data_IF_560208874145
#
_entry.id   IF_560208874145
#
_cell.length_a   1.000
_cell.length_b   1.000
_cell.length_c   1.000
_cell.angle_alpha   90.00
_cell.angle_beta   90.00
_cell.angle_gamma   90.00
#
_symmetry.space_group_name_H-M   'P 1'
#
loop_
_entity.id
_entity.type
_entity.pdbx_description
1 polymer ?
#
# COMPACT_ATOMS: atom_id res chain seq x y z
N UNK A 1 3.62 4.56 15.22
CA UNK A 1 3.94 5.71 14.15
C UNK A 1 3.20 5.63 12.78
N UNK A 2 3.24 7.12 12.25
CA UNK A 2 2.33 7.33 10.80
C UNK A 2 3.36 7.21 9.81
N UNK A 3 3.11 6.43 8.73
CA UNK A 3 4.22 6.48 7.39
C UNK A 3 3.14 6.45 5.85
N UNK A 4 3.07 7.19 5.21
CA UNK A 4 2.71 7.33 4.01
C UNK A 4 3.74 6.24 2.87
N UNK A 5 3.63 5.30 2.19
CA UNK A 5 3.86 4.81 1.23
C UNK A 5 3.23 4.99 -0.24
N UNK A 6 4.22 5.13 -1.23
CA UNK A 6 3.88 5.08 -2.55
C UNK A 6 4.68 3.79 -3.11
N UNK A 7 4.23 3.32 -4.00
CA UNK A 7 4.20 2.18 -4.42
C UNK A 7 4.10 2.29 -5.78
N UNK A 8 5.05 2.60 -6.90
CA UNK A 8 5.18 2.46 -8.53
C UNK A 8 4.92 1.53 -9.32
N UNK A 9 4.46 1.10 -9.74
CA UNK A 9 3.95 -0.27 -10.75
C UNK A 9 4.90 0.18 -11.89
N UNK A 10 5.55 -1.07 -12.49
CA UNK A 10 6.40 -1.28 -14.30
C UNK A 10 5.34 -1.14 -14.63
N UNK A 11 5.43 -0.36 -16.30
CA UNK A 11 4.71 -0.14 -17.28
C UNK A 11 4.49 -2.22 -17.56
N UNK A 12 3.05 -1.93 -17.88
CA UNK A 12 2.33 -3.20 -18.69
C UNK A 12 2.28 -4.33 -17.78
N UNK A 13 1.87 -3.63 -16.39
CA UNK A 13 1.81 -4.73 -15.45
C UNK A 13 -0.09 -4.99 -14.94
N UNK A 14 -0.70 -4.00 -16.04
CA UNK A 14 -2.17 -4.42 -15.64
C UNK A 14 -2.68 -5.67 -15.98
N UNK A 15 -2.77 -7.03 -16.56
CA UNK A 15 -2.71 -8.16 -16.54
C UNK A 15 -2.70 -8.72 -15.23
N UNK A 16 -1.16 -8.86 -14.37
CA UNK A 16 -1.04 -9.23 -13.83
C UNK A 16 -1.21 -8.61 -11.97
N UNK A 17 -1.67 -7.51 -12.40
CA UNK A 17 -2.10 -6.96 -11.51
C UNK A 17 -3.79 -7.18 -11.42
N UNK A 18 -4.56 -7.25 -12.49
CA UNK A 18 -6.29 -7.96 -12.49
C UNK A 18 -5.62 -9.37 -11.77
N UNK A 19 -4.91 -10.08 -12.36
CA UNK A 19 -4.82 -11.33 -11.70
C UNK A 19 -4.61 -11.74 -9.99
N UNK A 20 -3.85 -10.73 -9.59
CA UNK A 20 -3.44 -10.55 -8.11
C UNK A 20 -4.35 -9.66 -7.06
N UNK A 21 -5.22 -9.15 -7.76
CA UNK A 21 -6.05 -8.34 -6.93
C UNK A 21 -6.62 -8.37 -5.91
N UNK A 22 -6.88 -9.97 -5.94
CA UNK A 22 -8.19 -10.44 -4.42
C UNK A 22 -7.11 -10.60 -3.54
N UNK A 23 -5.79 -11.28 -3.75
CA UNK A 23 -5.21 -11.64 -2.98
C UNK A 23 -4.78 -10.47 -2.20
N UNK A 24 -3.90 -8.96 -3.23
CA UNK A 24 -3.60 -8.16 -2.56
C UNK A 24 -5.19 -7.77 -1.77
N UNK A 25 -6.22 -7.22 -2.17
CA UNK A 25 -7.25 -6.87 -1.09
C UNK A 25 -7.31 -7.23 0.44
N UNK A 26 -6.79 -8.76 0.44
CA UNK A 26 -6.89 -10.20 1.13
C UNK A 26 -5.55 -9.11 2.33
N UNK A 27 -4.35 -9.15 1.80
CA UNK A 27 -3.24 -8.47 2.30
C UNK A 27 -3.78 -7.52 2.92
N UNK A 28 -4.37 -6.20 2.40
CA UNK A 28 -4.75 -4.73 2.67
C UNK A 28 -5.40 -5.00 4.02
N UNK A 29 -6.59 -6.11 3.65
CA UNK A 29 -7.10 -6.20 5.19
C UNK A 29 -7.02 -6.37 6.22
N UNK A 30 -5.83 -7.19 6.05
CA UNK A 30 -5.66 -7.94 7.37
C UNK A 30 -4.40 -7.18 7.62
N UNK A 31 -3.91 -5.67 6.85
CA UNK A 31 -2.55 -5.12 7.54
C UNK A 31 -1.62 -6.22 7.38
N UNK A 32 -0.99 -7.21 6.51
CA UNK A 32 0.20 -8.21 6.43
C UNK A 32 0.08 -9.09 7.27
N UNK A 33 -1.21 -9.57 7.92
CA UNK A 33 -1.34 -10.50 8.90
C UNK A 33 -0.86 -9.79 10.43
N UNK A 34 -1.20 -8.38 10.53
CA UNK A 34 -1.44 -7.69 12.04
C UNK A 34 0.28 -7.19 11.60
N UNK A 35 0.84 -6.82 10.79
CA UNK A 35 2.41 -6.29 10.47
C UNK A 35 2.24 -4.70 10.77
N UNK A 36 1.18 -4.63 10.03
CA UNK A 36 0.68 -3.15 10.10
C UNK A 36 -0.31 -2.54 10.07
N UNK A 37 -1.39 -1.33 10.62
CA UNK A 37 -2.72 -1.17 10.55
C UNK A 37 -2.35 0.04 9.26
N UNK A 38 -3.61 -0.46 8.32
CA UNK A 38 -3.39 0.16 7.48
C UNK A 38 -4.66 1.14 7.41
N UNK A 39 -4.33 2.70 7.58
CA UNK A 39 -5.54 3.35 7.47
C UNK A 39 -6.24 4.07 6.50
N UNK A 40 -5.41 3.93 5.48
CA UNK A 40 -6.07 4.33 3.96
C UNK A 40 -5.42 4.70 3.29
N UNK A 41 -5.85 3.46 1.85
CA UNK A 41 -4.83 3.95 0.39
C UNK A 41 -5.82 3.89 -0.67
N UNK A 42 -5.27 3.92 -1.77
CA UNK A 42 -5.91 3.70 -3.59
C UNK A 42 -5.08 3.74 -4.05
N UNK A 43 -5.70 2.98 -5.45
CA UNK A 43 -4.81 3.29 -6.76
C UNK A 43 -3.96 4.20 -7.16
N UNK A 44 -3.46 5.09 -7.90
CA UNK A 44 -2.48 6.24 -8.04
C UNK A 44 -2.82 6.11 -9.75
N UNK A 45 -3.41 6.91 -10.07
CA UNK A 45 -3.55 6.66 -11.61
C UNK A 45 -3.07 7.58 -12.75
N UNK A 46 -2.62 7.48 -13.81
CA UNK A 46 -2.44 8.58 -14.99
C UNK A 46 -3.68 9.52 -14.57
N UNK A 47 -3.25 10.97 -15.53
CA UNK A 47 -4.41 12.19 -15.29
C UNK A 47 -5.87 11.93 -16.08
N UNK A 48 -6.02 10.67 -16.65
CA UNK A 48 -7.35 10.06 -17.43
C UNK A 48 -8.16 9.42 -15.97
N UNK A 49 -7.72 9.22 -14.51
CA UNK A 49 -8.43 8.50 -13.68
C UNK A 49 -8.27 7.04 -14.10
N UNK A 50 -8.04 6.97 -14.72
CA UNK A 50 -8.30 5.33 -14.59
C UNK A 50 -7.90 4.72 -15.14
N UNK A 51 -6.24 5.05 -15.52
CA UNK A 51 -4.54 4.00 -16.16
C UNK A 51 -3.99 3.73 -14.79
N UNK A 52 -4.23 2.76 -14.29
CA UNK A 52 -3.26 2.65 -13.19
C UNK A 52 -1.68 2.39 -13.04
N UNK A 53 -0.68 3.15 -12.20
CA UNK A 53 0.41 3.52 -12.81
C UNK A 53 1.07 3.06 -11.11
N UNK A 54 0.49 3.04 -10.05
CA UNK A 54 0.86 2.38 -8.50
C UNK A 54 -0.21 2.50 -7.48
N UNK A 55 -0.03 2.29 -6.18
CA UNK A 55 -0.57 2.62 -5.11
C UNK A 55 -0.13 3.43 -3.81
N UNK A 56 -1.03 3.96 -3.23
CA UNK A 56 -0.58 4.35 -1.83
C UNK A 56 -1.19 3.96 -0.53
N UNK A 57 -0.42 3.92 0.29
CA UNK A 57 -1.24 3.51 1.48
C UNK A 57 -0.59 4.51 2.56
N UNK A 58 -1.91 4.88 3.62
CA UNK A 58 -1.16 5.65 4.74
C UNK A 58 -1.69 4.30 5.95
N UNK A 59 -0.49 3.93 6.77
CA UNK A 59 -0.51 3.55 7.74
C UNK A 59 0.04 3.74 9.19
N UNK A 60 -0.56 2.91 10.25
CA UNK A 60 -0.13 3.05 11.66
C UNK A 60 1.69 1.62 11.51
N UNK A 61 2.32 1.59 12.70
CA UNK A 61 3.10 0.90 12.48
C UNK A 61 4.60 1.13 13.36
N UNK A 62 4.90 0.06 13.89
CA UNK A 62 5.72 0.29 14.50
C UNK A 62 7.09 0.70 14.25
N UNK A 63 7.27 0.89 13.03
CA UNK A 63 8.65 1.53 12.37
C UNK A 63 8.76 1.26 11.03
N UNK A 64 9.50 1.74 10.08
CA UNK A 64 9.64 1.70 9.17
C UNK A 64 9.96 0.55 8.43
N UNK A 65 10.70 -0.43 9.23
CA UNK A 65 10.46 -2.24 8.76
C UNK A 65 8.84 -3.15 8.40
N UNK A 66 8.44 -2.63 9.55
CA UNK A 66 6.95 -3.04 9.22
C UNK A 66 6.40 -2.71 8.07
N UNK A 67 6.30 -1.31 7.59
CA UNK A 67 6.03 -0.85 6.53
C UNK A 67 6.57 -1.51 5.57
N UNK A 68 8.29 -1.61 5.28
CA UNK A 68 8.85 -2.39 4.24
C UNK A 68 8.53 -3.99 4.00
N UNK A 69 8.29 -4.56 5.26
CA UNK A 69 7.72 -5.86 5.52
C UNK A 69 6.25 -6.17 4.86
N UNK A 70 5.29 -5.31 5.14
CA UNK A 70 4.32 -5.23 4.56
C UNK A 70 4.23 -5.09 3.17
N UNK A 71 4.97 -4.58 2.66
CA UNK A 71 5.19 -4.27 0.73
C UNK A 71 6.05 -5.45 0.18
N UNK A 72 7.07 -5.90 1.25
CA UNK A 72 7.54 -7.16 0.36
C UNK A 72 6.93 -8.50 0.27
N UNK A 73 5.78 -8.61 1.16
CA UNK A 73 4.71 -9.44 1.03
C UNK A 73 3.37 -9.20 0.53
N UNK A 74 3.20 -8.33 -0.31
CA UNK A 74 2.32 -7.84 -1.14
C UNK A 74 2.17 -8.82 -2.04
N UNK A 75 1.24 -9.42 -2.39
CA UNK A 75 0.70 -9.94 -3.82
C UNK A 75 1.51 -9.50 -5.03
N UNK A 76 1.31 -7.72 -5.09
CA UNK A 76 1.79 -7.40 -6.06
C UNK A 76 3.68 -7.18 -6.16
N UNK A 77 4.05 -7.30 -5.34
CA UNK A 77 5.82 -7.16 -5.24
C UNK A 77 6.07 -8.88 -5.29
N UNK A 78 5.34 -10.14 -4.64
CA UNK A 78 5.96 -10.91 -4.92
C UNK A 78 5.90 -11.34 -6.43
N UNK A 79 4.80 -10.88 -6.93
CA UNK A 79 4.76 -10.61 -9.12
C UNK A 79 5.56 -10.27 -9.27
N UNK A 80 6.01 -9.48 -8.74
CA UNK A 80 7.51 -8.59 -9.91
C UNK A 80 6.83 -7.61 -10.38
N UNK A 81 5.50 -6.74 -10.08
CA UNK A 81 5.11 -5.69 -11.20
C UNK A 81 5.47 -3.91 -9.90
N UNK A 82 5.80 -4.30 -9.01
CA UNK A 82 6.80 -3.31 -8.52
C UNK A 82 7.69 -2.76 -8.85
N UNK A 83 8.40 -1.44 -8.95
CA UNK A 83 8.56 -1.16 -9.41
C UNK A 83 10.05 0.38 -8.71
N UNK A 84 9.19 0.93 -8.10
CA UNK A 84 9.88 1.80 -6.43
C UNK A 84 9.07 1.89 -5.59
N UNK A 85 9.90 2.15 -4.72
CA UNK A 85 8.84 2.08 -3.21
C UNK A 85 8.70 3.00 -2.51
N UNK A 86 8.40 4.24 -2.47
CA UNK A 86 8.78 5.27 -1.21
C UNK A 86 8.24 5.21 0.30
N UNK A 87 8.99 5.44 0.81
CA UNK A 87 8.30 5.23 2.44
C UNK A 87 8.71 6.55 3.28
N UNK A 88 7.76 7.70 3.57
CA UNK A 88 7.48 8.79 4.42
C UNK A 88 6.89 8.65 5.66
N UNK A 89 7.72 9.07 7.15
CA UNK A 89 7.29 9.30 8.28
C UNK A 89 6.16 10.41 8.00
N UNK A 90 4.66 10.51 8.63
CA UNK A 90 3.97 11.07 8.80
C UNK A 90 4.38 11.82 10.63
N UNK A 91 3.98 13.18 10.78
CA UNK A 91 3.95 13.37 12.16
C UNK A 91 3.35 12.42 12.77
N UNK A 92 3.38 12.87 14.65
CA UNK A 92 3.16 12.68 15.59
C UNK A 92 1.85 12.78 15.74
N UNK A 93 1.87 13.78 15.19
CA UNK A 93 0.10 14.76 15.26
C UNK A 93 -0.62 14.39 14.03
N UNK A 94 -0.49 14.06 13.10
CA UNK A 94 -0.54 13.61 11.65
C UNK A 94 -2.54 12.63 12.67
N UNK A 95 -3.83 13.58 12.25
CA UNK A 95 -5.05 13.00 12.49
C UNK A 95 -5.21 11.73 12.34
N UNK A 96 -4.94 10.66 12.56
CA UNK A 96 -5.23 9.40 11.84
C UNK A 96 -6.61 9.14 12.66
N UNK A 97 -7.38 9.76 13.52
CA UNK A 97 -8.82 9.63 14.15
C UNK A 97 -9.60 9.82 13.23
N UNK A 98 -9.33 10.58 12.21
CA UNK A 98 -10.40 11.09 11.62
C UNK A 98 -10.38 9.99 10.28
N UNK A 99 -9.72 9.26 9.80
CA UNK A 99 -9.57 8.13 9.17
C UNK A 99 -10.38 6.68 9.33
N UNK A 100 -11.72 6.64 9.03
CA UNK A 100 -11.96 4.86 9.29
C UNK A 100 -10.56 3.79 8.37
N UNK A 101 -9.81 3.02 9.46
CA UNK A 101 -9.36 2.22 8.98
C UNK A 101 -9.73 0.91 8.06
N UNK A 102 -8.67 0.76 7.15
CA UNK A 102 -9.13 -0.38 6.14
C UNK A 102 -9.16 -1.79 6.81
N UNK A 103 -7.95 -2.25 7.99
CA UNK A 103 -7.43 -2.78 8.54
C UNK A 103 -7.58 -2.27 10.31
N UNK A 104 -8.36 -3.67 10.71
CA UNK A 104 -8.11 -3.39 12.44
C UNK A 104 -6.72 -3.30 13.12
#
# INVERSE_FOLDING_TARGET
MYFLMICWHKPGSQAVKKAQHDQHRVHVASGGNGVVRVLTGSALTEADGETDVGNFGIFEAAGEAEVRAFVEADPFTIAGIVDSVEIVRLPDRFKAHRIQPLSS
#
